data_IF_044840566652
#
_entry.id   IF_044840566652
#
_cell.length_a   1.000
_cell.length_b   1.000
_cell.length_c   1.000
_cell.angle_alpha   90.00
_cell.angle_beta   90.00
_cell.angle_gamma   90.00
#
_symmetry.space_group_name_H-M   'P 1'
#
loop_
_entity.id
_entity.type
_entity.pdbx_description
1 polymer ?
#
# COMPACT_ATOMS: atom_id res chain seq x y z
N UNK A 1 5.05 -18.94 30.17
CA UNK A 1 6.12 -18.74 29.11
C UNK A 1 6.06 -19.61 27.88
N UNK A 2 5.54 -19.10 26.79
CA UNK A 2 5.74 -17.52 25.94
C UNK A 2 4.26 -16.87 25.60
N UNK A 3 3.80 -15.69 25.94
CA UNK A 3 4.71 -14.57 25.82
C UNK A 3 4.42 -14.00 24.17
N UNK A 4 3.27 -13.23 24.19
CA UNK A 4 2.59 -11.95 23.77
C UNK A 4 3.03 -12.53 22.08
N UNK A 5 2.04 -13.16 21.54
CA UNK A 5 1.82 -13.36 19.84
C UNK A 5 1.36 -12.13 19.75
N UNK A 6 2.39 -11.06 18.42
CA UNK A 6 1.90 -9.79 18.02
C UNK A 6 0.36 -10.06 17.71
N UNK A 7 -0.17 -9.01 17.96
CA UNK A 7 -2.18 -8.48 17.68
C UNK A 7 -1.92 -8.68 15.84
N UNK A 8 -0.83 -8.18 15.06
CA UNK A 8 -0.08 -7.91 13.59
C UNK A 8 0.03 -9.08 13.06
N UNK A 9 0.18 -8.76 12.02
CA UNK A 9 0.89 -10.16 11.45
C UNK A 9 1.50 -9.00 10.63
N UNK A 10 3.06 -8.95 11.03
CA UNK A 10 3.91 -8.04 10.68
C UNK A 10 4.57 -8.81 9.60
N UNK A 11 4.82 -10.29 9.19
CA UNK A 11 5.97 -11.10 8.52
C UNK A 11 5.38 -11.44 7.08
N UNK A 12 4.07 -11.46 7.51
CA UNK A 12 3.51 -11.94 5.47
C UNK A 12 2.74 -11.15 5.43
N UNK A 13 2.06 -10.17 5.95
CA UNK A 13 0.65 -8.89 5.89
C UNK A 13 1.85 -7.41 5.46
N UNK A 14 2.57 -7.62 6.13
CA UNK A 14 3.83 -6.63 6.81
C UNK A 14 2.86 -5.10 7.35
N UNK A 15 1.95 -5.45 8.09
CA UNK A 15 1.11 -4.90 8.72
C UNK A 15 1.77 -4.36 9.88
N UNK A 16 2.36 -2.63 9.29
CA UNK A 16 2.95 -1.64 10.14
C UNK A 16 2.17 -0.23 9.96
N UNK A 17 1.59 0.18 10.99
CA UNK A 17 0.50 1.48 10.76
C UNK A 17 1.06 2.55 11.23
N UNK A 18 0.92 3.31 10.18
CA UNK A 18 1.71 5.04 10.38
C UNK A 18 1.39 5.75 10.77
N UNK A 19 2.13 6.31 11.70
CA UNK A 19 1.63 7.25 13.15
C UNK A 19 1.11 8.70 12.67
N UNK A 20 0.39 9.07 13.07
CA UNK A 20 -1.11 10.25 13.25
C UNK A 20 0.07 11.53 12.46
N UNK A 21 1.00 12.02 13.07
CA UNK A 21 2.23 13.04 12.62
C UNK A 21 2.78 12.80 11.42
N UNK A 22 2.88 11.08 11.21
CA UNK A 22 3.90 11.06 9.74
C UNK A 22 3.06 11.42 8.91
N UNK A 23 1.55 10.79 8.98
CA UNK A 23 0.24 10.77 7.86
C UNK A 23 0.17 12.29 7.88
N UNK A 24 0.18 13.22 8.67
CA UNK A 24 -0.11 14.44 8.26
C UNK A 24 0.40 15.28 7.75
N UNK A 25 2.14 14.83 7.99
CA UNK A 25 3.36 15.19 7.30
C UNK A 25 3.21 14.74 5.92
N UNK A 26 3.13 13.75 5.41
CA UNK A 26 2.70 13.27 3.93
C UNK A 26 1.75 13.90 3.52
N UNK A 27 0.68 14.07 3.92
CA UNK A 27 -0.26 15.26 3.49
C UNK A 27 0.12 16.51 2.73
N UNK A 28 0.79 17.31 3.37
CA UNK A 28 1.57 18.31 3.08
C UNK A 28 2.11 18.23 1.94
N UNK A 29 2.38 16.90 1.31
CA UNK A 29 3.48 16.92 0.30
C UNK A 29 2.34 16.46 -1.26
N UNK A 30 1.39 16.46 -0.98
CA UNK A 30 0.09 16.37 -1.85
C UNK A 30 -0.17 17.55 -2.45
N UNK A 31 0.02 17.60 -3.93
CA UNK A 31 -0.46 18.90 -4.69
C UNK A 31 -1.29 18.98 -5.48
N UNK A 32 -1.87 17.61 -5.82
CA UNK A 32 -2.94 17.28 -6.53
C UNK A 32 -4.15 17.83 -5.75
N UNK A 33 -5.28 17.90 -6.14
CA UNK A 33 -6.25 17.85 -5.56
C UNK A 33 -7.35 16.56 -6.01
N UNK A 34 -7.24 16.17 -7.18
CA UNK A 34 -7.91 15.30 -7.81
C UNK A 34 -8.32 13.77 -6.93
N UNK A 35 -8.82 12.75 -7.93
CA UNK A 35 -8.45 11.35 -7.09
C UNK A 35 -7.29 10.57 -7.07
N UNK A 36 -7.84 9.88 -5.79
CA UNK A 36 -6.87 9.44 -5.05
C UNK A 36 -6.52 7.71 -4.43
N UNK A 37 -5.65 7.13 -4.73
CA UNK A 37 -5.32 5.70 -4.03
C UNK A 37 -4.53 5.71 -2.95
N UNK A 38 -4.87 4.87 -2.08
CA UNK A 38 -4.34 4.59 -0.92
C UNK A 38 -4.71 2.35 -1.17
N UNK A 39 -3.00 1.93 -1.71
CA UNK A 39 -3.12 0.73 -2.11
C UNK A 39 -3.18 -0.09 -0.86
N UNK A 40 -2.42 0.13 -0.02
CA UNK A 40 -2.25 -0.59 1.32
C UNK A 40 -3.06 -0.28 2.93
N UNK A 41 -3.90 -0.41 2.87
CA UNK A 41 -4.96 1.38 3.62
C UNK A 41 -4.73 0.80 4.80
N UNK A 42 -4.81 -0.18 5.43
CA UNK A 42 -4.02 -0.61 6.69
C UNK A 42 -5.44 -0.28 7.83
N UNK A 43 -5.14 0.44 8.69
CA UNK A 43 -6.43 0.84 9.71
C UNK A 43 -7.34 2.09 9.00
N UNK A 44 -6.78 2.57 7.92
CA UNK A 44 -7.36 3.85 6.93
C UNK A 44 -6.85 5.11 7.56
N UNK A 45 -5.53 5.13 8.06
CA UNK A 45 -5.18 6.37 8.53
C UNK A 45 -4.81 7.63 7.70
N UNK A 46 -4.40 7.19 6.19
CA UNK A 46 -4.73 8.07 5.71
C UNK A 46 -6.10 8.08 4.62
N UNK A 47 -6.91 7.37 4.49
CA UNK A 47 -8.29 7.34 3.70
C UNK A 47 -9.02 8.20 4.55
N UNK A 48 -9.24 8.05 5.88
CA UNK A 48 -10.09 9.12 6.64
C UNK A 48 -9.85 11.00 6.39
N UNK A 49 -8.61 10.82 6.28
CA UNK A 49 -7.90 12.34 5.99
C UNK A 49 -8.19 12.83 4.76
N UNK A 50 -8.73 11.96 3.48
CA UNK A 50 -8.77 12.19 1.86
C UNK A 50 -9.72 12.22 1.36
N UNK A 51 -10.37 13.03 0.18
CA UNK A 51 -11.40 13.18 -0.19
C UNK A 51 -10.92 12.94 -1.55
N UNK A 52 -12.31 11.83 -2.09
CA UNK A 52 -12.06 11.02 -3.49
C UNK A 52 -11.19 10.21 -3.52
N UNK A 53 -11.37 9.52 -2.46
CA UNK A 53 -10.11 8.62 -2.20
C UNK A 53 -10.91 7.20 -2.19
N UNK A 54 -9.68 6.18 -3.23
CA UNK A 54 -10.03 4.67 -3.11
C UNK A 54 -9.08 3.94 -2.05
N UNK A 55 -9.76 3.21 -0.90
CA UNK A 55 -8.20 2.77 -0.08
C UNK A 55 -8.69 0.89 -0.44
N UNK A 56 -7.64 0.44 -0.70
CA UNK A 56 -7.74 -1.04 -0.85
C UNK A 56 -7.00 -2.00 0.36
N UNK A 57 -7.50 -2.89 0.98
CA UNK A 57 -6.40 -3.39 2.16
C UNK A 57 -7.02 -4.95 1.83
N UNK A 58 -5.89 -5.99 2.20
CA UNK A 58 -5.82 -7.25 2.17
C UNK A 58 -6.72 -8.49 3.26
N UNK A 59 -6.49 -8.03 4.23
CA UNK A 59 -6.87 -8.59 5.28
C UNK A 59 -8.32 -7.64 6.17
N UNK A 60 -8.96 -8.51 5.55
CA UNK A 60 -10.42 -8.82 5.77
C UNK A 60 -10.47 -8.46 7.68
N UNK A 61 -9.72 -8.13 8.14
CA UNK A 61 -10.18 -7.89 10.00
C UNK A 61 -9.73 -6.30 10.03
N UNK A 62 -8.84 -5.88 9.20
CA UNK A 62 -8.88 -4.22 9.62
C UNK A 62 -9.23 -3.64 8.68
N UNK A 63 -9.47 -3.99 7.32
CA UNK A 63 -9.97 -3.38 6.31
C UNK A 63 -11.27 -2.21 6.68
N UNK A 64 -11.15 -1.04 6.50
CA UNK A 64 -11.83 0.11 7.06
C UNK A 64 -13.22 -0.39 5.86
N UNK A 65 -14.21 -0.04 6.37
CA UNK A 65 -15.81 -0.18 5.72
C UNK A 65 -16.17 0.85 4.76
N UNK A 66 -15.12 1.18 4.45
CA UNK A 66 -15.12 2.67 3.05
C UNK A 66 -13.98 1.74 2.23
N UNK A 67 -13.28 1.10 2.43
CA UNK A 67 -12.21 0.61 1.33
C UNK A 67 -12.06 -0.51 1.08
N UNK A 68 -12.24 -1.43 -0.67
CA UNK A 68 -12.07 -2.74 -1.13
C UNK A 68 -11.55 -3.31 -0.34
N UNK A 69 -12.13 -4.41 0.01
CA UNK A 69 -11.01 -5.48 1.06
C UNK A 69 -11.11 -6.74 -0.31
N UNK A 70 -9.46 -6.30 -0.63
CA UNK A 70 -8.83 -7.38 -1.76
C UNK A 70 -7.67 -7.51 -1.54
N UNK A 71 -6.83 -7.92 -2.30
CA UNK A 71 -5.64 -7.90 -3.14
C UNK A 71 -5.09 -6.73 -3.87
N UNK A 72 -4.34 -5.56 -3.68
CA UNK A 72 -3.89 -4.60 -4.85
C UNK A 72 -3.56 -5.09 -6.10
N UNK A 73 -3.10 -6.02 -6.26
CA UNK A 73 -2.66 -6.76 -7.59
C UNK A 73 -3.85 -6.99 -8.15
N UNK A 74 -4.74 -7.55 -7.63
CA UNK A 74 -6.08 -7.58 -8.38
C UNK A 74 -6.87 -6.52 -8.48
N UNK A 75 -6.31 -5.20 -8.54
CA UNK A 75 -7.19 -3.93 -8.55
C UNK A 75 -7.07 -3.38 -10.35
N UNK A 76 -8.25 -3.27 -10.95
CA UNK A 76 -7.65 -3.60 -12.43
C UNK A 76 -6.87 -2.05 -13.07
N UNK A 77 -6.31 -2.10 -13.87
CA UNK A 77 -5.42 -1.07 -14.98
C UNK A 77 -5.98 0.22 -15.36
N UNK A 78 -7.15 0.04 -15.45
CA UNK A 78 -8.03 0.83 -16.12
C UNK A 78 -8.75 2.31 -14.88
N UNK A 79 -8.33 1.70 -13.58
CA UNK A 79 -8.37 2.81 -12.91
C UNK A 79 -7.48 3.56 -12.62
N UNK A 80 -7.61 4.87 -12.93
CA UNK A 80 -6.13 5.70 -13.37
C UNK A 80 -6.49 7.31 -11.92
N UNK A 81 -5.40 6.97 -11.18
CA UNK A 81 -5.47 8.60 -9.98
C UNK A 81 -4.45 9.72 -10.33
N UNK A 82 -4.90 10.59 -9.93
CA UNK A 82 -3.94 11.95 -10.05
C UNK A 82 -2.99 11.69 -8.19
N UNK A 83 -3.41 10.86 -7.05
CA UNK A 83 -1.96 10.81 -6.42
C UNK A 83 -2.45 9.77 -5.77
N UNK A 84 -1.12 9.10 -5.87
CA UNK A 84 -1.34 7.76 -5.08
C UNK A 84 -0.45 8.18 -3.83
N UNK A 85 -1.10 7.44 -2.54
CA UNK A 85 -0.29 7.63 -1.01
C UNK A 85 -0.41 6.61 -0.26
N UNK A 86 0.77 6.43 0.42
CA UNK A 86 0.33 5.17 1.84
C UNK A 86 1.92 5.01 2.30
N UNK A 87 1.63 3.99 2.88
CA UNK A 87 3.19 2.85 3.26
C UNK A 87 2.54 1.73 2.87
N UNK A 88 3.30 1.22 1.61
CA UNK A 88 3.30 -0.01 0.98
C UNK A 88 3.84 -1.20 2.39
N UNK A 89 3.58 -2.45 2.13
CA UNK A 89 3.76 -3.31 2.83
C UNK A 89 5.10 -3.92 2.79
N UNK A 90 6.38 -3.93 4.16
CA UNK A 90 7.25 -4.28 3.88
C UNK A 90 8.05 -6.21 3.90
N UNK A 91 7.32 -6.41 3.18
CA UNK A 91 7.81 -8.50 3.27
C UNK A 91 8.51 -8.87 2.47
N UNK A 92 9.55 -9.32 2.52
CA UNK A 92 10.43 -10.13 2.11
C UNK A 92 9.63 -11.32 1.50
N UNK A 93 10.20 -11.12 -0.11
CA UNK A 93 9.85 -12.28 -1.09
C UNK A 93 9.37 -13.38 -0.77
N UNK A 94 10.21 -14.06 0.00
CA UNK A 94 9.79 -15.02 0.48
C UNK A 94 8.46 -15.55 1.27
N UNK A 95 8.09 -14.63 2.18
CA UNK A 95 6.95 -14.64 3.12
C UNK A 95 5.94 -14.06 2.25
N UNK A 96 6.01 -13.59 1.31
CA UNK A 96 4.95 -13.01 0.41
C UNK A 96 3.79 -14.16 0.04
N UNK A 97 2.20 -13.94 0.37
CA UNK A 97 1.10 -15.42 0.17
C UNK A 97 1.33 -16.09 -1.18
N UNK A 98 2.04 -17.13 -1.17
CA UNK A 98 1.58 -17.40 -2.76
C UNK A 98 0.46 -17.09 -4.42
N UNK A 99 -0.91 -16.47 -3.73
CA UNK A 99 -1.47 -16.10 -4.38
C UNK A 99 -1.31 -14.59 -4.78
N UNK A 100 -0.63 -13.79 -3.85
CA UNK A 100 -0.41 -12.63 -4.29
C UNK A 100 0.83 -12.55 -4.98
N UNK A 101 1.87 -13.80 -4.79
CA UNK A 101 3.25 -13.74 -5.70
C UNK A 101 2.94 -14.61 -7.70
N UNK A 102 1.38 -14.72 -7.69
CA UNK A 102 1.07 -15.58 -9.24
C UNK A 102 0.83 -14.05 -9.98
N UNK A 103 0.65 -13.21 -9.25
CA UNK A 103 0.25 -11.79 -9.75
C UNK A 103 0.96 -10.51 -9.86
N UNK A 104 2.50 -11.09 -9.59
CA UNK A 104 3.32 -10.48 -9.33
C UNK A 104 3.77 -10.53 -10.69
N UNK A 105 4.15 -9.36 -11.23
CA UNK A 105 5.03 -9.28 -12.31
C UNK A 105 6.49 -8.86 -12.29
N UNK A 106 7.36 -9.78 -13.17
CA UNK A 106 8.88 -10.19 -13.05
C UNK A 106 9.83 -9.41 -13.63
N UNK A 107 9.32 -8.27 -14.25
CA UNK A 107 9.82 -7.19 -15.21
C UNK A 107 11.12 -6.21 -14.99
N UNK A 108 10.99 -5.92 -13.62
CA UNK A 108 11.67 -5.42 -13.45
C UNK A 108 12.49 -5.64 -11.82
N UNK A 109 11.85 -6.30 -10.95
CA UNK A 109 12.22 -7.20 -9.48
C UNK A 109 12.43 -8.88 -10.09
N UNK A 110 12.76 -9.47 -9.07
CA UNK A 110 12.65 -10.69 -9.05
C UNK A 110 12.79 -11.15 -7.77
N UNK A 111 13.16 -12.50 -6.81
CA UNK A 111 12.96 -13.29 -5.95
C UNK A 111 13.72 -12.45 -4.48
N UNK A 112 14.20 -11.53 -5.25
CA UNK A 112 15.07 -11.03 -3.80
C UNK A 112 14.87 -9.20 -3.39
N UNK A 113 13.64 -9.17 -4.18
CA UNK A 113 13.22 -7.80 -3.90
C UNK A 113 12.14 -8.03 -3.01
N UNK A 114 11.83 -6.86 -2.41
CA UNK A 114 10.24 -6.75 -1.25
C UNK A 114 9.34 -6.59 -1.95
N UNK A 115 8.22 -6.85 -1.24
CA UNK A 115 7.11 -6.34 -1.81
C UNK A 115 6.66 -4.82 -2.28
N UNK A 116 6.76 -4.07 -1.29
CA UNK A 116 6.77 -2.65 -1.50
C UNK A 116 7.52 -2.23 -3.18
N UNK A 117 8.73 -3.04 -3.38
CA UNK A 117 8.90 -2.14 -4.37
C UNK A 117 7.55 -2.76 -5.95
N UNK A 118 7.31 -3.74 -6.10
CA UNK A 118 6.11 -4.18 -7.03
C UNK A 118 4.61 -3.27 -6.47
N UNK A 119 4.56 -3.02 -5.37
CA UNK A 119 3.51 -1.88 -4.93
C UNK A 119 3.88 -0.86 -5.57
N UNK A 120 4.86 -0.38 -5.67
CA UNK A 120 5.28 1.19 -6.22
C UNK A 120 5.71 0.86 -7.87
N UNK A 121 6.13 -0.20 -8.60
CA UNK A 121 5.75 -0.64 -9.75
C UNK A 121 4.28 -0.55 -10.26
N UNK A 122 2.88 -1.11 -9.57
CA UNK A 122 2.04 -1.37 -10.12
C UNK A 122 1.12 0.22 -9.36
N UNK A 123 1.37 0.91 -8.83
CA UNK A 123 1.32 1.97 -8.44
C UNK A 123 1.04 3.41 -9.39
N UNK A 124 2.78 3.67 -9.92
CA UNK A 124 3.13 4.04 -11.19
C UNK A 124 2.07 3.73 -12.31
N UNK A 125 1.82 2.54 -12.97
CA UNK A 125 0.58 2.15 -13.76
C UNK A 125 -0.47 2.98 -13.51
N UNK A 126 -0.69 3.16 -12.34
CA UNK A 126 -2.11 3.77 -12.23
C UNK A 126 -2.37 5.04 -12.00
N UNK A 127 -1.07 6.06 -12.29
CA UNK A 127 -0.63 7.43 -12.38
C UNK A 127 -1.51 8.00 -13.83
N UNK A 128 -2.54 8.54 -13.58
CA UNK A 128 -2.51 9.51 -14.69
C UNK A 128 -1.29 10.06 -15.44
N UNK A 129 -1.32 10.79 -15.93
CA UNK A 129 -0.28 11.71 -16.71
C UNK A 129 0.05 12.94 -16.04
N UNK A 130 0.86 13.42 -15.33
CA UNK A 130 1.27 14.50 -13.92
C UNK A 130 0.29 13.72 -12.87
N UNK A 131 0.81 12.47 -12.54
CA UNK A 131 0.22 12.02 -11.09
C UNK A 131 1.57 11.84 -10.12
N UNK A 132 1.17 12.26 -8.90
CA UNK A 132 1.68 12.11 -8.03
C UNK A 132 1.91 10.85 -7.41
N UNK A 133 3.35 10.12 -6.49
CA UNK A 133 3.12 9.12 -6.12
C UNK A 133 4.22 9.60 -4.34
N UNK A 134 3.15 9.06 -3.61
CA UNK A 134 3.77 9.82 -2.06
C UNK A 134 4.05 8.50 -1.50
N UNK A 135 4.42 7.85 -1.18
CA UNK A 135 5.46 6.12 -0.39
C UNK A 135 6.20 6.31 0.57
N UNK A 136 5.67 5.89 1.69
CA UNK A 136 6.96 6.08 2.92
C UNK A 136 7.57 4.32 2.09
N UNK A 137 8.80 4.84 2.26
CA UNK A 137 9.93 3.33 1.86
C UNK A 137 10.82 3.18 3.27
N UNK A 138 10.94 1.72 3.29
CA UNK A 138 12.42 1.68 3.92
C UNK A 138 13.20 2.43 3.62
N UNK A 139 14.24 3.09 4.38
CA UNK A 139 15.63 3.79 4.18
C UNK A 139 16.40 2.32 4.06
N UNK A 140 17.13 2.18 3.00
CA UNK A 140 18.29 1.43 3.00
C UNK A 140 19.15 2.07 1.92
N UNK A 141 20.05 3.23 2.16
CA UNK A 141 21.48 3.43 1.37
C UNK A 141 21.96 2.66 1.35
#
# INVERSE_FOLDING_TARGET
MEGFLNKWDIKTLGQVFTPNNIVDFMLTLKHNHGSVLEPSAGDGSFLKRLKKAVGIEIDPKICPKNALCMDFFDYPLENQFDTIIGNPPYVKHKDIAPSTKEKLHYSLFDERSNLYLFFIEKAIKHLKPKGELIFITQGIF
#
